data_IF_264357439206
#
_entry.id   IF_264357439206
#
_cell.length_a   1.000
_cell.length_b   1.000
_cell.length_c   1.000
_cell.angle_alpha   90.00
_cell.angle_beta   90.00
_cell.angle_gamma   90.00
#
_symmetry.space_group_name_H-M   'P 1'
#
loop_
_entity.id
_entity.type
_entity.pdbx_description
1 polymer ?
#
# COMPACT_ATOMS: atom_id res chain seq x y z
N UNK A 1 19.33 21.29 -42.91
CA UNK A 1 19.35 20.25 -42.22
C UNK A 1 18.53 19.07 -41.94
N UNK A 2 18.46 18.19 -41.29
CA UNK A 2 17.78 16.93 -42.04
C UNK A 2 15.95 16.88 -41.24
N UNK A 3 16.20 18.22 -40.23
CA UNK A 3 14.64 18.57 -40.24
C UNK A 3 13.89 19.13 -40.74
N UNK A 4 14.47 19.80 -42.28
CA UNK A 4 13.59 20.27 -43.13
C UNK A 4 13.49 19.64 -44.48
N UNK A 5 13.62 18.30 -43.88
CA UNK A 5 13.70 16.85 -45.22
C UNK A 5 12.25 15.44 -44.69
N UNK A 6 12.52 15.78 -43.85
CA UNK A 6 11.61 14.32 -43.46
C UNK A 6 10.27 15.43 -42.65
N UNK A 7 9.29 15.45 -43.27
CA UNK A 7 7.65 15.61 -42.84
C UNK A 7 7.38 15.02 -42.06
N UNK A 8 6.40 15.65 -40.90
CA UNK A 8 6.27 15.03 -39.70
C UNK A 8 5.33 13.92 -40.04
N UNK A 9 4.50 13.85 -41.10
CA UNK A 9 3.51 12.24 -41.74
C UNK A 9 4.73 10.96 -41.52
N UNK A 10 5.80 11.31 -42.20
CA UNK A 10 6.80 10.31 -42.30
C UNK A 10 7.79 9.82 -40.80
N UNK A 11 7.32 10.37 -39.91
CA UNK A 11 7.78 10.11 -38.52
C UNK A 11 6.57 8.77 -38.06
N UNK A 12 5.38 9.24 -38.67
CA UNK A 12 4.14 8.00 -38.17
C UNK A 12 4.50 6.60 -38.80
N UNK A 13 5.71 5.93 -39.34
CA UNK A 13 6.10 4.94 -39.82
C UNK A 13 7.02 4.14 -38.94
N UNK A 14 7.72 5.42 -37.60
CA UNK A 14 8.24 4.67 -37.02
C UNK A 14 7.59 4.62 -35.67
N UNK A 15 5.97 4.68 -35.79
CA UNK A 15 5.30 4.47 -34.27
C UNK A 15 4.90 3.18 -34.27
N UNK A 16 5.40 2.29 -33.45
CA UNK A 16 4.57 1.04 -32.64
C UNK A 16 3.17 0.70 -32.97
N UNK A 17 2.64 -0.14 -34.13
CA UNK A 17 1.08 -0.40 -34.34
C UNK A 17 0.76 -0.62 -32.40
N UNK A 18 -0.54 -0.25 -32.21
CA UNK A 18 -1.03 -0.51 -30.84
C UNK A 18 -1.63 -2.07 -30.88
N UNK A 19 -0.95 -2.81 -31.47
CA UNK A 19 -0.42 -4.63 -31.22
C UNK A 19 0.62 -4.34 -30.57
N UNK A 20 1.52 -4.04 -31.11
CA UNK A 20 2.78 -4.01 -30.45
C UNK A 20 2.65 -3.08 -29.17
N UNK A 21 2.58 -2.06 -29.06
CA UNK A 21 2.27 -0.90 -27.78
C UNK A 21 1.68 -2.25 -26.77
N UNK A 22 0.21 -2.62 -26.59
CA UNK A 22 0.03 -3.85 -25.65
C UNK A 22 0.60 -5.00 -25.65
N UNK A 23 1.39 -5.56 -26.31
CA UNK A 23 2.23 -6.63 -26.12
C UNK A 23 3.50 -6.04 -25.56
N UNK A 24 4.00 -5.26 -26.05
CA UNK A 24 5.24 -4.72 -25.03
C UNK A 24 4.80 -3.95 -23.57
N UNK A 25 3.70 -3.46 -23.30
CA UNK A 25 3.27 -2.80 -21.63
C UNK A 25 2.33 -4.22 -21.31
N UNK A 26 1.98 -5.47 -21.99
CA UNK A 26 1.32 -6.72 -21.26
C UNK A 26 2.14 -6.93 -20.01
N UNK A 27 2.24 -6.54 -19.10
CA UNK A 27 2.28 -7.23 -17.39
C UNK A 27 2.00 -8.16 -17.27
N UNK A 28 2.92 -9.55 -16.36
CA UNK A 28 2.62 -10.63 -16.33
C UNK A 28 2.02 -10.43 -14.83
N UNK A 29 1.30 -11.15 -14.23
CA UNK A 29 0.65 -10.80 -12.50
C UNK A 29 1.49 -11.57 -11.90
N UNK A 30 2.14 -10.31 -10.96
CA UNK A 30 3.05 -10.48 -10.09
C UNK A 30 2.29 -11.03 -8.86
N UNK A 31 2.39 -12.61 -8.41
CA UNK A 31 1.99 -13.09 -7.63
C UNK A 31 2.64 -13.02 -6.42
N UNK A 32 2.24 -12.10 -5.69
CA UNK A 32 2.28 -11.57 -4.23
C UNK A 32 2.20 -12.86 -3.04
N UNK A 33 2.86 -12.53 -2.12
CA UNK A 33 2.19 -13.87 -0.79
C UNK A 33 0.89 -13.42 -0.64
N UNK A 34 0.63 -14.96 -0.10
CA UNK A 34 -0.83 -15.29 0.72
C UNK A 34 -0.59 -14.62 1.45
N UNK A 35 -2.17 -14.69 2.37
CA UNK A 35 -2.51 -14.08 4.01
C UNK A 35 -1.84 -15.40 4.76
N UNK A 36 -1.96 -16.77 4.46
CA UNK A 36 -1.30 -17.44 5.76
C UNK A 36 0.60 -17.17 5.43
N UNK A 37 0.76 -16.91 4.25
CA UNK A 37 2.45 -16.49 4.24
C UNK A 37 2.82 -14.70 4.92
N UNK A 38 1.85 -14.28 4.89
CA UNK A 38 2.23 -12.60 5.84
C UNK A 38 1.99 -13.16 7.32
N UNK A 39 1.46 -14.10 7.59
CA UNK A 39 0.63 -14.50 8.88
C UNK A 39 2.04 -15.03 9.32
N UNK A 40 2.48 -16.02 8.43
CA UNK A 40 3.37 -16.75 8.76
C UNK A 40 4.71 -15.65 9.45
N UNK A 41 4.82 -14.38 8.63
CA UNK A 41 5.92 -13.93 8.49
C UNK A 41 5.63 -12.80 10.10
N UNK A 42 4.63 -12.43 10.20
CA UNK A 42 4.03 -11.85 11.88
C UNK A 42 4.60 -12.34 12.82
N UNK A 43 4.17 -13.71 12.70
CA UNK A 43 4.50 -14.51 13.75
C UNK A 43 5.78 -14.78 14.13
N UNK A 44 6.68 -15.18 13.53
CA UNK A 44 7.99 -15.26 13.34
C UNK A 44 8.88 -13.53 13.95
N UNK A 45 8.58 -12.65 13.64
CA UNK A 45 8.80 -11.29 13.87
C UNK A 45 9.22 -11.07 15.02
N UNK A 46 10.55 -10.28 15.05
CA UNK A 46 11.01 -10.61 16.88
C UNK A 46 9.66 -9.41 17.54
N UNK A 47 10.20 -9.14 18.39
CA UNK A 47 8.80 -8.39 19.48
C UNK A 47 9.25 -7.73 20.99
N UNK A 48 10.54 -7.80 20.59
CA UNK A 48 11.07 -7.55 22.19
C UNK A 48 11.63 -5.88 22.45
N UNK A 49 11.91 -5.29 21.17
CA UNK A 49 12.15 -3.89 21.36
C UNK A 49 10.88 -3.27 21.32
N UNK A 50 10.91 -1.92 21.07
CA UNK A 50 9.68 -0.99 20.42
C UNK A 50 9.73 -0.84 18.81
N UNK A 51 11.38 -0.61 18.96
CA UNK A 51 11.38 -0.65 17.14
C UNK A 51 10.85 -1.91 16.70
N UNK A 52 11.30 -2.97 16.95
CA UNK A 52 10.61 -4.89 16.84
C UNK A 52 8.93 -4.32 16.21
N UNK A 53 8.49 -3.72 17.59
CA UNK A 53 6.82 -4.24 17.85
C UNK A 53 6.24 -3.24 16.90
N UNK A 54 7.14 -2.00 16.53
CA UNK A 54 6.71 -0.85 15.42
C UNK A 54 6.18 -2.00 13.85
N UNK A 55 7.72 -2.36 14.05
CA UNK A 55 7.94 -3.22 12.82
C UNK A 55 7.08 -3.98 12.46
N UNK A 56 6.77 -5.03 13.79
CA UNK A 56 5.87 -6.61 13.66
C UNK A 56 4.17 -5.57 13.47
N UNK A 57 3.64 -4.22 13.89
CA UNK A 57 2.69 -3.71 13.88
C UNK A 57 2.51 -3.64 12.37
N UNK A 58 3.51 -2.18 12.03
CA UNK A 58 3.59 -2.28 10.63
C UNK A 58 2.99 -3.03 9.24
N UNK A 59 3.23 -4.23 9.66
CA UNK A 59 2.84 -5.08 8.46
C UNK A 59 1.70 -6.05 9.14
N UNK A 60 1.43 -5.95 9.97
CA UNK A 60 0.05 -6.04 10.51
C UNK A 60 -1.09 -5.38 10.18
N UNK A 61 -0.70 -4.04 10.41
CA UNK A 61 -1.54 -2.56 9.83
C UNK A 61 -1.66 -3.09 8.40
N UNK A 62 -0.59 -3.33 7.72
CA UNK A 62 -0.33 -3.57 5.87
C UNK A 62 -1.34 -4.29 5.74
N UNK A 63 -1.25 -5.96 6.23
CA UNK A 63 -2.16 -6.60 6.01
C UNK A 63 -4.03 -6.70 6.31
N UNK A 64 -3.94 -5.75 7.91
CA UNK A 64 -5.46 -5.32 8.15
C UNK A 64 -6.33 -4.83 7.21
N UNK A 65 -5.71 -3.53 6.69
CA UNK A 65 -6.06 -2.36 6.01
C UNK A 65 -5.89 -2.63 4.47
N UNK A 66 -4.56 -3.01 4.04
CA UNK A 66 -4.38 -2.60 2.62
C UNK A 66 -3.97 -1.70 2.29
N UNK A 67 -4.10 -0.16 3.06
CA UNK A 67 -3.32 0.66 2.89
C UNK A 67 -2.04 0.63 2.19
N UNK A 68 -1.93 1.88 1.55
CA UNK A 68 -0.69 2.10 0.67
C UNK A 68 0.21 2.49 1.86
N UNK A 69 1.78 2.21 1.41
CA UNK A 69 3.28 2.49 2.32
C UNK A 69 3.21 4.29 2.32
N UNK A 70 2.65 4.75 1.65
CA UNK A 70 2.61 6.42 2.00
C UNK A 70 1.75 6.38 3.01
N UNK A 71 0.79 6.06 2.56
CA UNK A 71 -0.55 6.49 3.28
C UNK A 71 -0.23 6.32 5.05
N UNK A 72 0.44 4.75 5.13
CA UNK A 72 0.86 4.07 6.56
C UNK A 72 1.89 4.95 7.38
N UNK A 73 2.75 5.35 6.31
CA UNK A 73 3.98 6.45 6.90
C UNK A 73 3.57 7.57 7.33
N UNK A 74 2.52 8.19 6.76
CA UNK A 74 1.82 9.38 7.74
C UNK A 74 0.74 9.55 7.91
N UNK A 75 0.01 8.36 8.47
CA UNK A 75 -0.88 8.51 9.28
C UNK A 75 -0.30 8.80 10.81
N UNK A 76 -1.42 9.24 11.68
CA UNK A 76 -1.38 9.59 13.15
C UNK A 76 -2.17 8.75 13.64
N UNK A 77 -2.28 8.53 15.20
CA UNK A 77 -2.92 7.70 15.98
C UNK A 77 -4.95 8.26 15.77
N UNK A 78 -4.97 9.08 15.73
CA UNK A 78 -6.28 9.97 15.81
C UNK A 78 -7.09 9.49 14.45
N UNK A 79 -6.34 8.11 13.34
CA UNK A 79 -6.57 7.98 12.07
C UNK A 79 -7.28 6.52 12.09
N UNK A 80 -6.97 6.09 13.33
CA UNK A 80 -6.94 4.54 13.31
C UNK A 80 -8.15 4.84 14.50
N UNK A 81 -9.61 3.90 14.42
CA UNK A 81 -10.60 3.89 15.11
C UNK A 81 -10.78 1.88 15.19
N UNK A 82 -10.21 1.99 16.73
CA UNK A 82 -10.13 0.75 16.88
C UNK A 82 -11.59 -0.37 17.25
N UNK A 83 -12.43 0.75 17.46
CA UNK A 83 -13.59 0.16 18.05
C UNK A 83 -14.35 0.10 16.74
N UNK A 84 -14.50 1.04 16.21
CA UNK A 84 -15.05 1.38 14.69
C UNK A 84 -14.30 0.37 13.66
N UNK A 85 -13.82 0.16 14.13
CA UNK A 85 -12.69 -0.84 13.27
C UNK A 85 -12.52 -0.97 11.59
N UNK A 86 -11.70 0.80 11.54
CA UNK A 86 -11.94 0.85 10.45
C UNK A 86 -10.31 2.37 10.44
N UNK A 87 -10.00 2.96 9.50
CA UNK A 87 -8.88 3.70 9.31
C UNK A 87 -9.35 4.97 8.42
N UNK A 88 -9.41 6.26 8.71
CA UNK A 88 -10.13 7.47 8.01
C UNK A 88 -8.98 7.88 7.24
N UNK A 89 -8.71 7.99 6.57
CA UNK A 89 -7.55 8.44 5.72
C UNK A 89 -8.14 10.13 5.35
N UNK A 90 -7.91 11.03 5.44
CA UNK A 90 -7.94 12.07 5.64
C UNK A 90 -6.82 12.65 5.10
N UNK A 91 -7.15 13.16 3.25
CA UNK A 91 -5.67 13.57 2.55
C UNK A 91 -5.20 14.82 2.71
N UNK A 92 -5.22 15.42 3.64
CA UNK A 92 -4.79 16.47 4.15
C UNK A 92 -3.85 16.46 5.09
N UNK A 93 -3.70 15.11 5.47
CA UNK A 93 -2.79 15.12 6.80
C UNK A 93 -2.12 13.44 6.60
N UNK A 94 -2.87 12.54 5.53
CA UNK A 94 -2.16 11.34 4.74
C UNK A 94 -1.94 11.56 3.33
N UNK A 95 -0.56 11.05 3.51
CA UNK A 95 -0.62 10.99 2.00
C UNK A 95 -0.98 9.98 1.06
N UNK A 96 -2.21 10.06 0.71
CA UNK A 96 -2.96 9.22 -0.53
C UNK A 96 -2.72 9.36 -1.69
N UNK A 97 -2.72 8.70 -2.44
CA UNK A 97 -2.86 8.92 -3.98
C UNK A 97 -3.83 9.41 -4.63
N UNK A 98 -3.36 10.82 -5.47
CA UNK A 98 -4.63 11.44 -5.78
C UNK A 98 -5.33 11.96 -4.87
N UNK A 99 -4.57 12.10 -3.59
CA UNK A 99 -5.35 13.52 -2.25
C UNK A 99 -6.87 12.96 -2.11
N UNK A 100 -7.35 11.97 -2.22
CA UNK A 100 -7.90 11.23 -1.90
C UNK A 100 -8.69 11.10 -0.46
N UNK A 101 -9.54 11.65 0.34
CA UNK A 101 -10.26 11.61 1.41
C UNK A 101 -11.17 10.17 1.41
N UNK A 102 -10.73 8.83 2.49
CA UNK A 102 -11.76 8.08 2.41
C UNK A 102 -11.29 7.27 4.01
N UNK A 103 -12.60 6.33 4.15
CA UNK A 103 -12.59 5.34 5.28
C UNK A 103 -12.50 3.96 4.39
N UNK A 104 -11.53 2.86 4.97
CA UNK A 104 -11.27 1.69 5.00
C UNK A 104 -11.56 0.91 6.35
N UNK A 105 -11.88 -0.10 6.21
CA UNK A 105 -12.80 -1.05 7.02
C UNK A 105 -11.35 -2.27 7.36
N UNK A 106 -11.34 -2.57 8.78
CA UNK A 106 -10.52 -3.87 8.46
C UNK A 106 -11.07 -4.82 8.14
N UNK A 107 -10.01 -5.54 7.37
CA UNK A 107 -10.63 -7.05 6.81
C UNK A 107 -10.51 -7.81 7.68
N UNK A 108 -11.31 -8.92 7.79
CA UNK A 108 -11.15 -10.44 7.72
C UNK A 108 -10.09 -11.12 8.13
N UNK A 109 -8.77 -10.92 8.89
CA UNK A 109 -7.31 -11.16 8.42
C UNK A 109 -7.21 -12.49 9.90
N UNK A 110 -7.87 -12.01 10.75
CA UNK A 110 -7.54 -13.00 11.75
C UNK A 110 -7.37 -12.09 13.29
N UNK A 111 -8.22 -12.36 14.06
CA UNK A 111 -8.38 -11.38 15.29
C UNK A 111 -7.12 -11.05 16.15
N UNK A 112 -5.74 -12.01 15.84
CA UNK A 112 -4.65 -11.79 16.36
C UNK A 112 -4.07 -10.74 15.32
N UNK A 113 -4.47 -10.53 14.26
CA UNK A 113 -3.52 -9.58 13.38
C UNK A 113 -4.10 -8.20 14.33
N UNK A 114 -5.41 -7.97 14.37
CA UNK A 114 -6.23 -6.97 14.97
C UNK A 114 -5.55 -6.03 16.12
N UNK A 115 -5.73 -8.29 16.88
CA UNK A 115 -4.71 -7.26 18.85
C UNK A 115 -3.60 -6.66 18.35
N UNK A 116 -2.45 -7.37 17.60
CA UNK A 116 -1.31 -6.26 17.20
C UNK A 116 -1.00 -4.74 16.81
N UNK A 117 -1.75 -4.86 15.88
CA UNK A 117 -2.23 -3.25 16.13
C UNK A 117 -2.55 -2.57 17.11
N UNK A 118 -3.99 -3.23 17.83
CA UNK A 118 -4.57 -2.24 19.41
C UNK A 118 -3.66 -2.20 20.34
N UNK A 119 -2.81 -3.13 20.44
CA UNK A 119 -2.11 -3.45 21.60
C UNK A 119 -0.75 -2.29 20.85
N UNK A 120 -0.11 -2.14 19.67
CA UNK A 120 0.61 -0.78 19.59
C UNK A 120 0.13 0.20 19.91
N UNK A 121 -1.40 0.35 19.37
CA UNK A 121 -1.55 1.72 19.70
C UNK A 121 -1.68 2.15 20.98
N UNK A 122 -2.18 1.14 21.47
CA UNK A 122 -2.29 1.36 23.05
C UNK A 122 -0.95 1.80 23.74
N UNK A 123 0.03 0.83 23.18
CA UNK A 123 1.91 1.14 23.55
C UNK A 123 1.87 2.84 23.51
N UNK A 124 1.16 3.31 22.28
CA UNK A 124 1.85 4.87 22.06
C UNK A 124 0.91 5.85 22.63
N UNK A 125 -0.54 5.60 23.20
CA UNK A 125 -1.39 6.78 24.07
C UNK A 125 -0.79 6.34 25.33
N UNK A 126 -0.16 5.14 26.06
CA UNK A 126 0.55 5.55 27.59
C UNK A 126 1.97 5.65 27.34
#
# INVERSE_FOLDING_TARGET
>A
GYKSRIPYSDTDYFNLSEKDVRIATARREKTGPTVDQVKHVIENMPNNSDIERRNRSLIAFTLLTGARDSAIASMKLKHVDISGHSVFQDAREVNTKFSKTFTTFFFPVGDDIQQIVADWVRYLKE
#
